data_IF_007959049666
#
_entry.id   IF_007959049666
#
_cell.length_a   1.000
_cell.length_b   1.000
_cell.length_c   1.000
_cell.angle_alpha   90.00
_cell.angle_beta   90.00
_cell.angle_gamma   90.00
#
_symmetry.space_group_name_H-M   'P 1'
#
loop_
_entity.id
_entity.type
_entity.pdbx_description
1 polymer ?
#
# COMPACT_ATOMS: atom_id res chain seq x y z
N UNK A 1 16.02 -5.78 35.17
CA UNK A 1 14.97 -6.36 34.54
C UNK A 1 15.86 -6.51 33.04
N UNK A 2 16.11 -7.42 32.43
CA UNK A 2 16.31 -8.03 31.22
C UNK A 2 14.93 -7.82 31.05
N UNK A 3 14.96 -7.21 29.50
CA UNK A 3 14.37 -6.97 28.56
C UNK A 3 14.40 -8.24 27.25
N UNK A 4 13.16 -9.23 27.61
CA UNK A 4 13.64 -10.45 26.93
C UNK A 4 12.89 -9.73 25.26
N UNK A 5 13.51 -9.19 24.52
CA UNK A 5 13.62 -8.71 23.12
C UNK A 5 12.49 -10.00 22.19
N UNK A 6 10.84 -9.48 22.52
CA UNK A 6 9.94 -10.22 22.05
C UNK A 6 10.35 -10.34 20.30
N UNK A 7 10.89 -11.18 19.65
CA UNK A 7 10.37 -11.33 18.35
C UNK A 7 9.61 -10.66 17.54
N UNK A 8 9.70 -10.08 16.38
CA UNK A 8 8.95 -8.97 15.25
C UNK A 8 7.83 -10.40 14.82
N UNK A 9 6.65 -9.68 15.42
CA UNK A 9 5.21 -10.64 15.11
C UNK A 9 5.02 -10.86 14.19
N UNK A 10 5.38 -10.18 13.09
CA UNK A 10 4.78 -9.85 11.39
C UNK A 10 6.02 -10.84 10.52
N UNK A 11 5.06 -11.99 10.00
CA UNK A 11 5.17 -12.99 8.97
C UNK A 11 4.87 -12.20 7.84
N UNK A 12 5.60 -11.45 6.75
CA UNK A 12 5.54 -11.49 5.55
C UNK A 12 4.83 -12.70 4.53
N UNK A 13 3.83 -12.60 4.60
CA UNK A 13 3.96 -13.76 2.67
C UNK A 13 4.56 -13.51 1.68
N UNK A 14 5.33 -14.01 1.15
CA UNK A 14 6.20 -13.80 0.32
C UNK A 14 4.86 -14.30 -1.29
N UNK A 15 5.99 -13.50 -2.38
CA UNK A 15 4.91 -13.76 -3.94
C UNK A 15 5.83 -13.74 -4.80
N UNK A 16 5.40 -14.99 -5.70
CA UNK A 16 6.17 -15.35 -6.65
C UNK A 16 6.25 -14.23 -8.20
N UNK A 17 7.25 -13.78 -8.39
CA UNK A 17 7.14 -13.35 -9.85
C UNK A 17 6.07 -13.93 -10.72
N UNK A 18 5.67 -13.72 -11.85
CA UNK A 18 4.75 -13.65 -12.82
C UNK A 18 4.69 -13.14 -14.53
N UNK A 19 5.73 -13.70 -15.13
CA UNK A 19 5.71 -13.52 -16.25
C UNK A 19 4.25 -13.64 -17.08
N UNK A 20 3.96 -12.53 -17.45
CA UNK A 20 2.88 -12.70 -18.36
C UNK A 20 3.07 -12.96 -20.01
N UNK A 21 1.76 -13.33 -20.67
CA UNK A 21 1.51 -13.98 -22.53
C UNK A 21 2.74 -12.86 -23.35
N UNK A 22 3.93 -12.74 -23.57
CA UNK A 22 4.71 -11.61 -24.58
C UNK A 22 5.13 -12.64 -25.35
N UNK A 23 4.77 -11.46 -26.77
CA UNK A 23 5.25 -11.19 -28.49
C UNK A 23 6.60 -10.98 -27.87
N UNK A 24 7.66 -11.23 -28.73
CA UNK A 24 8.96 -10.14 -28.65
C UNK A 24 9.18 -9.19 -27.63
N UNK A 25 9.47 -10.03 -26.43
CA UNK A 25 9.62 -9.75 -25.02
C UNK A 25 8.58 -8.10 -24.82
N UNK A 26 7.48 -8.08 -25.61
CA UNK A 26 6.64 -7.35 -25.02
C UNK A 26 5.04 -7.63 -24.87
N UNK A 27 4.34 -7.23 -23.72
CA UNK A 27 3.59 -7.70 -23.06
C UNK A 27 1.89 -7.81 -24.04
N UNK A 28 1.10 -8.68 -24.80
CA UNK A 28 0.11 -8.71 -25.54
C UNK A 28 -1.13 -7.62 -25.29
N UNK A 29 -0.75 -7.60 -23.74
CA UNK A 29 -2.30 -6.80 -23.53
C UNK A 29 -1.36 -5.39 -22.93
N UNK A 30 -2.45 -4.59 -23.56
CA UNK A 30 -2.29 -2.98 -23.16
C UNK A 30 -3.22 -2.53 -21.77
N UNK A 31 -2.88 -2.31 -21.12
CA UNK A 31 -3.50 -1.89 -19.70
C UNK A 31 -3.86 -0.60 -19.51
N UNK A 32 -5.19 -0.06 -19.16
CA UNK A 32 -5.60 1.90 -19.35
C UNK A 32 -4.69 2.50 -18.26
N UNK A 33 -4.27 1.18 -17.09
CA UNK A 33 -3.64 2.19 -15.69
C UNK A 33 -2.33 0.90 -15.60
N UNK A 34 -1.07 1.90 -15.24
CA UNK A 34 -0.21 1.10 -14.18
C UNK A 34 0.39 1.93 -13.22
N UNK A 35 0.15 1.14 -11.74
CA UNK A 35 0.40 1.76 -11.11
C UNK A 35 2.17 1.05 -10.60
N UNK A 36 2.91 2.36 -10.49
CA UNK A 36 4.01 1.43 -9.62
C UNK A 36 4.38 1.25 -8.35
N UNK A 37 4.66 0.35 -7.71
CA UNK A 37 4.78 0.69 -6.09
C UNK A 37 4.01 -0.06 -5.28
N UNK A 38 3.73 -0.92 -4.90
CA UNK A 38 2.98 -1.81 -3.96
C UNK A 38 2.88 -1.27 -2.58
N UNK A 39 2.95 -0.09 -2.56
CA UNK A 39 3.08 0.46 -0.83
C UNK A 39 1.24 1.15 -0.66
N UNK A 40 1.34 1.63 0.34
CA UNK A 40 0.20 2.28 0.84
C UNK A 40 -0.49 2.91 0.02
N UNK A 41 -0.12 3.64 -0.25
CA UNK A 41 -0.28 4.44 -1.82
C UNK A 41 -0.98 4.51 -2.81
N UNK A 42 0.29 2.85 -3.42
CA UNK A 42 -0.44 2.26 -4.30
C UNK A 42 -1.37 1.60 -4.55
N UNK A 43 -1.30 0.55 -3.52
CA UNK A 43 -2.28 -0.28 -3.06
C UNK A 43 -4.20 0.71 -2.64
N UNK A 44 -3.91 1.97 -2.67
CA UNK A 44 -4.99 2.68 -2.46
C UNK A 44 -5.42 3.63 -3.50
N UNK A 45 -4.36 3.95 -4.42
CA UNK A 45 -5.02 4.11 -5.52
C UNK A 45 -5.37 2.79 -6.88
N UNK A 46 -4.66 1.58 -6.53
CA UNK A 46 -5.51 0.55 -7.22
C UNK A 46 -7.01 -0.15 -7.13
N UNK A 47 -7.49 0.14 -5.74
CA UNK A 47 -9.05 -0.18 -4.88
C UNK A 47 -9.20 1.08 -5.46
N UNK A 48 -8.96 2.31 -5.38
CA UNK A 48 -9.45 3.39 -5.97
C UNK A 48 -10.28 3.77 -7.61
N UNK A 49 -9.18 3.08 -8.11
CA UNK A 49 -9.11 3.12 -9.52
C UNK A 49 -10.51 1.80 -9.65
N UNK A 50 -10.42 0.67 -8.90
CA UNK A 50 -11.14 -0.34 -9.55
C UNK A 50 -12.61 -0.57 -8.41
N UNK A 51 -12.81 0.08 -7.35
CA UNK A 51 -13.83 0.75 -7.02
C UNK A 51 -15.13 1.60 -7.82
N UNK A 52 -14.05 2.01 -9.14
CA UNK A 52 -14.95 2.64 -10.56
C UNK A 52 -14.81 1.87 -12.07
N UNK A 53 -14.05 0.44 -11.82
CA UNK A 53 -14.51 -0.79 -12.61
C UNK A 53 -13.26 -0.32 -13.50
N UNK A 54 -11.94 0.50 -13.24
CA UNK A 54 -10.96 0.47 -14.03
C UNK A 54 -10.36 -0.39 -13.83
N UNK A 55 -9.62 -1.29 -14.85
CA UNK A 55 -8.94 -2.06 -14.84
C UNK A 55 -7.42 -1.75 -14.15
N UNK A 56 -6.52 -1.90 -13.41
CA UNK A 56 -5.41 -1.78 -13.31
C UNK A 56 -4.17 -2.60 -12.97
N UNK A 57 -2.67 -2.50 -13.28
CA UNK A 57 -1.87 -3.44 -13.04
C UNK A 57 -0.85 -2.56 -12.13
N UNK A 58 -1.10 -3.24 -10.87
CA UNK A 58 -0.03 -2.44 -9.63
C UNK A 58 1.18 -3.76 -10.14
N UNK A 59 2.67 -3.22 -9.83
CA UNK A 59 3.89 -3.51 -9.76
C UNK A 59 4.76 -3.37 -8.93
N UNK A 60 5.12 -4.14 -8.18
CA UNK A 60 5.70 -3.74 -7.19
C UNK A 60 7.46 -5.38 -7.54
N UNK A 61 8.59 -4.07 -6.53
CA UNK A 61 9.86 -4.66 -7.01
C UNK A 61 9.97 -6.11 -5.91
N UNK A 62 9.81 -5.56 -4.86
CA UNK A 62 9.99 -6.34 -3.48
C UNK A 62 8.79 -7.92 -3.65
N UNK A 63 8.99 -9.36 -2.93
CA UNK A 63 8.46 -10.45 -3.16
C UNK A 63 7.55 -10.27 -1.94
N UNK A 64 7.27 -9.20 -1.14
CA UNK A 64 6.15 -9.09 0.02
C UNK A 64 6.18 -7.69 0.74
N UNK A 65 4.58 -6.98 1.50
CA UNK A 65 4.60 -6.17 2.24
C UNK A 65 6.18 -5.57 3.04
N UNK A 66 6.45 -4.23 3.24
CA UNK A 66 7.83 -3.72 3.66
C UNK A 66 7.56 -4.40 4.74
N UNK A 67 9.67 -4.83 5.03
CA UNK A 67 9.58 -5.20 6.32
C UNK A 67 9.63 -3.57 7.01
N UNK A 68 9.77 -3.90 8.51
CA UNK A 68 9.46 -2.54 9.26
C UNK A 68 8.67 -1.79 9.48
N UNK A 69 8.92 -0.80 10.03
CA UNK A 69 7.90 0.29 9.61
C UNK A 69 8.50 2.14 9.19
N UNK A 70 7.99 2.43 8.68
CA UNK A 70 8.33 3.73 8.13
C UNK A 70 7.06 4.79 9.03
N UNK A 71 6.37 4.37 8.56
CA UNK A 71 5.02 5.48 8.95
C UNK A 71 4.53 4.55 10.33
N UNK A 72 3.42 5.12 11.33
CA UNK A 72 2.67 4.93 12.26
C UNK A 72 1.59 5.24 12.95
N UNK A 73 1.35 6.99 12.25
CA UNK A 73 0.29 7.83 12.44
C UNK A 73 -0.51 7.88 11.17
N UNK A 74 -1.64 7.14 11.18
CA UNK A 74 -2.99 7.10 10.67
C UNK A 74 -3.74 8.38 10.55
N UNK A 75 -3.91 9.35 9.88
CA UNK A 75 -4.85 10.65 10.14
C UNK A 75 -6.30 10.25 9.68
N UNK A 76 -7.41 10.92 10.47
CA UNK A 76 -8.80 10.79 9.99
C UNK A 76 -9.08 10.76 8.69
N UNK A 77 -8.34 11.51 7.96
CA UNK A 77 -8.51 11.76 6.32
C UNK A 77 -8.09 10.21 5.83
N UNK A 78 -7.07 9.57 5.99
CA UNK A 78 -6.76 8.64 5.77
C UNK A 78 -7.70 7.28 6.15
N UNK A 79 -8.36 7.38 7.74
CA UNK A 79 -9.13 6.48 7.74
C UNK A 79 -10.52 6.76 7.02
N UNK A 80 -11.13 7.78 6.08
CA UNK A 80 -11.94 8.61 5.71
C UNK A 80 -12.15 7.51 4.51
N UNK A 81 -10.70 7.65 3.58
CA UNK A 81 -10.17 6.71 2.23
C UNK A 81 -10.58 5.06 2.45
N UNK A 82 -9.53 5.02 3.52
CA UNK A 82 -9.88 3.61 3.87
C UNK A 82 -11.49 3.08 3.84
N UNK A 83 -12.23 3.61 4.66
CA UNK A 83 -13.63 3.33 4.95
C UNK A 83 -14.32 3.45 3.29
N UNK A 84 -14.31 4.30 2.45
CA UNK A 84 -14.66 4.19 0.64
C UNK A 84 -14.18 2.88 0.66
N UNK A 85 -12.80 2.30 0.68
CA UNK A 85 -12.37 1.32 -0.27
C UNK A 85 -12.54 0.08 0.58
N UNK A 86 -12.99 0.07 1.70
CA UNK A 86 -14.11 -0.83 2.43
C UNK A 86 -12.53 -1.73 3.01
N UNK A 87 -11.70 -0.78 3.67
CA UNK A 87 -10.60 -1.71 4.14
C UNK A 87 -10.33 -1.26 5.73
N UNK A 88 -11.51 -0.15 5.94
CA UNK A 88 -11.41 0.43 7.56
C UNK A 88 -11.40 -0.66 8.35
N UNK A 89 -12.11 -1.78 8.19
CA UNK A 89 -12.47 -2.63 9.86
C UNK A 89 -10.83 -3.23 9.83
N UNK A 90 -10.36 -3.49 9.49
CA UNK A 90 -8.75 -4.10 9.51
C UNK A 90 -7.87 -2.88 9.85
N UNK A 91 -8.05 -1.81 9.82
CA UNK A 91 -7.13 -0.70 10.20
C UNK A 91 -7.84 -0.66 11.75
N UNK A 92 -9.02 -0.27 12.14
CA UNK A 92 -9.33 -0.45 13.45
C UNK A 92 -9.26 -1.53 14.25
N UNK A 93 -9.42 -2.67 14.04
CA UNK A 93 -9.19 -3.96 14.58
C UNK A 93 -7.88 -3.93 15.24
N UNK A 94 -6.64 -3.65 14.63
CA UNK A 94 -5.23 -3.73 15.26
C UNK A 94 -4.47 -2.37 15.46
N UNK A 95 -5.58 -1.22 15.37
CA UNK A 95 -5.30 -0.15 15.17
C UNK A 95 -5.40 0.34 16.55
N UNK A 96 -4.16 1.50 17.03
CA UNK A 96 -4.44 1.84 18.34
C UNK A 96 -5.14 3.81 18.14
N UNK A 97 -6.56 3.33 18.23
CA UNK A 97 -6.51 4.75 18.24
C UNK A 97 -5.93 6.06 19.77
N UNK A 98 -6.00 7.20 19.36
CA UNK A 98 -5.42 8.16 20.32
C UNK A 98 -5.58 9.58 19.95
N UNK A 99 -6.14 10.52 21.18
CA UNK A 99 -6.81 11.63 20.70
C UNK A 99 -5.37 12.98 20.82
N UNK A 100 -4.39 12.57 21.57
CA UNK A 100 -3.48 13.62 22.62
C UNK A 100 -2.07 12.72 22.59
N UNK A 101 -1.48 13.81 22.80
CA UNK A 101 0.05 13.50 23.25
C UNK A 101 0.55 14.43 24.22
N UNK A 102 1.58 14.44 24.49
CA UNK A 102 2.14 14.80 26.25
C UNK A 102 3.78 14.54 25.63
N UNK A 103 4.61 15.49 25.38
CA UNK A 103 6.11 15.67 25.52
C UNK A 103 6.82 15.95 26.88
N UNK A 104 7.85 14.98 27.37
CA UNK A 104 8.40 15.69 28.37
C UNK A 104 10.08 16.02 28.07
N UNK A 105 10.68 16.71 29.03
CA UNK A 105 11.91 16.97 29.02
C UNK A 105 12.37 16.47 30.31
N UNK A 106 13.25 15.22 30.55
CA UNK A 106 13.54 14.34 31.62
C UNK A 106 12.23 13.93 32.06
N UNK A 107 11.97 14.65 33.28
CA UNK A 107 10.84 14.15 34.21
C UNK A 107 9.56 15.45 34.72
N UNK A 108 10.24 16.18 33.29
CA UNK A 108 9.11 17.91 33.21
C UNK A 108 8.39 17.79 31.75
N UNK A 109 7.17 17.62 32.05
CA UNK A 109 6.36 18.35 30.70
C UNK A 109 6.67 19.25 30.25
N UNK A 110 6.93 19.07 29.02
CA UNK A 110 6.97 20.39 28.10
C UNK A 110 5.79 20.60 27.31
N UNK A 111 5.03 19.63 26.82
CA UNK A 111 3.73 20.06 25.58
C UNK A 111 3.07 18.75 26.22
N UNK A 112 1.32 19.45 26.49
CA UNK A 112 0.51 18.76 26.05
C UNK A 112 -0.45 18.75 25.04
N UNK A 113 -1.25 18.28 24.05
CA UNK A 113 -1.79 18.36 23.45
C UNK A 113 -3.25 17.73 22.73
N UNK A 114 -4.76 18.37 22.76
CA UNK A 114 -5.07 17.55 22.45
C UNK A 114 -6.19 17.77 21.21
N UNK A 115 -6.01 16.84 20.15
CA UNK A 115 -6.43 16.90 19.21
C UNK A 115 -8.25 17.37 18.63
N UNK A 116 -8.58 18.39 18.19
CA UNK A 116 -10.08 18.91 17.95
C UNK A 116 -10.81 17.59 17.44
N UNK A 117 -11.90 17.45 18.36
CA UNK A 117 -13.00 16.14 18.10
C UNK A 117 -14.51 17.12 17.87
N UNK A 118 -14.96 16.79 16.99
CA UNK A 118 -16.20 17.51 16.91
C UNK A 118 -17.37 16.02 16.99
N UNK A 119 -18.43 16.14 17.92
CA UNK A 119 -19.24 15.22 17.61
C UNK A 119 -20.05 14.28 16.60
N UNK A 120 -19.83 15.10 15.55
CA UNK A 120 -20.70 14.94 13.98
C UNK A 120 -19.03 13.84 13.33
N UNK A 121 -18.17 13.50 14.11
CA UNK A 121 -17.08 13.04 13.35
C UNK A 121 -17.02 11.48 13.75
N UNK A 122 -17.28 10.40 12.65
CA UNK A 122 -17.43 9.33 13.03
C UNK A 122 -16.36 8.52 13.44
N UNK A 123 -14.75 8.77 12.85
CA UNK A 123 -13.60 8.16 12.79
C UNK A 123 -12.91 9.08 13.88
N UNK A 124 -11.68 8.48 14.97
CA UNK A 124 -10.50 9.16 15.66
C UNK A 124 -9.50 10.12 14.86
N UNK A 125 -9.07 10.99 15.18
CA UNK A 125 -8.29 12.36 14.77
C UNK A 125 -7.31 11.13 14.19
N UNK A 126 -6.67 10.19 15.13
CA UNK A 126 -5.65 9.48 14.91
C UNK A 126 -5.76 8.23 14.46
N UNK A 127 -4.79 7.00 14.21
CA UNK A 127 -4.50 5.79 14.57
C UNK A 127 -2.88 5.31 14.42
N UNK A 128 -2.47 4.88 15.20
CA UNK A 128 -1.22 3.92 15.64
C UNK A 128 -1.67 2.72 14.68
N UNK A 129 -0.54 3.01 13.66
CA UNK A 129 -0.61 1.48 12.96
C UNK A 129 0.97 0.94 12.29
N UNK A 130 1.54 0.05 11.91
CA UNK A 130 2.39 -0.24 11.79
C UNK A 130 2.60 -0.59 10.23
N UNK A 131 3.44 0.27 9.37
CA UNK A 131 3.29 0.59 7.60
C UNK A 131 2.62 -1.13 6.87
N UNK A 132 3.80 -2.00 7.38
CA UNK A 132 3.32 -3.48 7.04
C UNK A 132 2.46 -4.07 7.10
N UNK A 133 1.68 -3.59 7.88
CA UNK A 133 0.43 -4.15 8.70
C UNK A 133 -0.52 -2.89 7.62
N UNK A 134 -0.73 -1.88 7.26
CA UNK A 134 -1.38 -0.98 6.53
C UNK A 134 -1.13 -1.52 4.66
N UNK A 135 0.10 -1.71 4.63
CA UNK A 135 0.36 -3.07 3.25
C UNK A 135 -0.75 -4.02 3.44
N UNK A 136 -0.67 -5.13 4.30
CA UNK A 136 -0.82 -5.90 4.30
C UNK A 136 -2.35 -6.23 3.92
N UNK A 137 -2.89 -5.41 5.29
CA UNK A 137 -4.67 -4.46 4.52
C UNK A 137 -5.13 -4.56 3.53
N UNK A 138 -4.56 -3.91 3.08
CA UNK A 138 -4.90 -2.91 1.32
C UNK A 138 -4.49 -4.09 0.75
N UNK A 139 -3.23 -5.01 0.68
CA UNK A 139 -3.79 -5.83 -0.44
C UNK A 139 -4.56 -7.19 -0.13
N UNK A 140 -4.69 -8.17 1.32
CA UNK A 140 -5.93 -8.31 1.30
C UNK A 140 -7.16 -8.15 0.85
N UNK A 141 -7.23 -6.95 0.75
CA UNK A 141 -8.86 -6.17 0.00
C UNK A 141 -8.24 -6.07 -1.53
N UNK A 142 -7.02 -6.14 -1.99
CA UNK A 142 -7.00 -5.82 -3.34
C UNK A 142 -6.66 -7.38 -3.99
N UNK A 143 -6.53 -8.24 -3.24
CA UNK A 143 -6.58 -9.64 -3.62
C UNK A 143 -8.33 -10.00 -3.77
N UNK A 144 -9.24 -9.50 -3.01
CA UNK A 144 -10.80 -9.64 -3.58
C UNK A 144 -11.43 -9.64 -4.86
N UNK A 145 -10.57 -8.26 -5.65
CA UNK A 145 -10.23 -8.42 -6.79
C UNK A 145 -9.90 -8.27 -7.73
N UNK A 146 -9.48 -9.42 -8.56
CA UNK A 146 -8.56 -10.08 -9.12
C UNK A 146 -8.58 -9.90 -10.70
N UNK A 147 -10.26 -9.62 -10.84
CA UNK A 147 -10.54 -9.42 -12.73
C UNK A 147 -10.20 -7.82 -12.40
N UNK A 148 -9.95 -6.84 -11.75
CA UNK A 148 -9.64 -5.49 -11.87
C UNK A 148 -8.46 -4.91 -11.56
N UNK A 149 -7.47 -5.77 -10.58
CA UNK A 149 -6.30 -5.91 -9.86
C UNK A 149 -5.21 -6.94 -10.36
N UNK A 150 -4.12 -6.50 -10.96
CA UNK A 150 -3.35 -7.54 -11.75
C UNK A 150 -1.92 -7.04 -10.62
N UNK A 151 -1.65 -7.73 -9.16
CA UNK A 151 -0.64 -7.51 -9.09
C UNK A 151 0.77 -8.25 -9.20
N UNK A 152 2.14 -7.35 -9.50
CA UNK A 152 3.04 -7.96 -9.79
C UNK A 152 4.37 -7.70 -9.22
N UNK A 153 4.26 -8.96 -8.18
CA UNK A 153 5.42 -9.12 -7.35
C UNK A 153 6.99 -9.29 -8.17
N UNK A 154 7.85 -8.54 -7.23
CA UNK A 154 9.46 -8.94 -7.84
C UNK A 154 9.72 -8.62 -9.32
N UNK A 155 8.62 -7.70 -9.91
CA UNK A 155 8.97 -6.76 -10.97
C UNK A 155 9.27 -5.24 -10.80
N UNK A 156 10.31 -4.86 -10.98
CA UNK A 156 10.89 -3.83 -10.90
C UNK A 156 11.04 -2.93 -12.39
N UNK A 157 10.36 -1.24 -12.32
CA UNK A 157 10.40 -0.65 -13.39
C UNK A 157 11.80 -0.40 -13.15
N UNK A 158 12.44 -0.47 -14.87
CA UNK A 158 13.71 0.37 -15.38
C UNK A 158 14.25 1.09 -16.03
N UNK A 159 13.03 1.43 -16.92
CA UNK A 159 12.65 2.68 -17.92
C UNK A 159 11.16 2.88 -17.89
N UNK A 160 11.22 3.85 -18.61
CA UNK A 160 9.73 4.32 -18.66
C UNK A 160 10.12 5.49 -20.32
N UNK A 161 9.00 5.06 -21.05
CA UNK A 161 8.96 6.44 -22.36
C UNK A 161 7.61 6.34 -22.34
N UNK A 162 7.93 7.50 -22.44
CA UNK A 162 6.40 8.31 -22.60
C UNK A 162 6.46 8.07 -24.20
N UNK A 163 4.88 8.37 -25.08
CA UNK A 163 4.67 8.06 -26.07
C UNK A 163 3.39 8.70 -26.58
N UNK A 164 3.38 9.19 -27.76
CA UNK A 164 1.98 10.07 -28.17
C UNK A 164 0.72 9.19 -27.65
N UNK A 165 0.92 7.82 -27.83
CA UNK A 165 -0.26 6.68 -27.25
C UNK A 165 -0.24 6.57 -26.26
N UNK A 166 0.60 6.84 -25.55
CA UNK A 166 0.48 6.71 -24.08
C UNK A 166 1.98 6.34 -23.47
N UNK A 167 2.46 5.50 -22.79
CA UNK A 167 3.27 5.10 -22.28
C UNK A 167 3.98 3.30 -22.13
N UNK A 168 5.25 3.39 -22.48
CA UNK A 168 6.11 1.86 -22.87
C UNK A 168 6.71 1.97 -21.31
N UNK A 169 6.98 0.97 -20.45
CA UNK A 169 7.52 0.46 -19.44
C UNK A 169 8.36 -0.80 -19.92
N UNK A 170 9.76 -0.62 -19.57
CA UNK A 170 10.64 -1.57 -19.52
C UNK A 170 10.59 -2.03 -17.74
N UNK A 171 10.75 -3.33 -17.78
CA UNK A 171 10.09 -4.19 -16.09
C UNK A 171 11.32 -5.01 -16.46
N UNK A 172 12.18 -5.58 -15.16
CA UNK A 172 12.71 -6.71 -14.89
C UNK A 172 12.16 -7.66 -13.98
N UNK A 173 12.62 -8.57 -13.86
CA UNK A 173 11.67 -9.92 -13.60
C UNK A 173 12.75 -10.94 -13.05
N UNK A 174 12.90 -11.65 -11.73
CA UNK A 174 14.06 -13.28 -11.44
C UNK A 174 13.83 -14.03 -12.95
N UNK A 175 12.35 -14.19 -14.08
CA UNK A 175 12.25 -15.13 -15.17
C UNK A 175 12.40 -14.27 -15.76
N UNK A 176 12.91 -12.90 -16.16
CA UNK A 176 13.22 -12.32 -17.09
C UNK A 176 13.03 -10.94 -17.30
N UNK A 177 13.22 -10.16 -18.52
CA UNK A 177 13.24 -8.85 -18.67
C UNK A 177 11.79 -8.52 -19.65
N UNK A 178 10.96 -7.75 -19.79
CA UNK A 178 9.86 -7.37 -20.54
C UNK A 178 9.28 -6.13 -20.59
N UNK A 179 8.52 -5.82 -21.90
CA UNK A 179 8.24 -4.58 -21.27
C UNK A 179 6.54 -4.38 -21.60
N UNK A 180 5.91 -3.48 -21.19
CA UNK A 180 4.07 -3.41 -21.15
C UNK A 180 3.56 -2.01 -21.82
N UNK A 181 2.46 -1.81 -21.60
CA UNK A 181 2.21 -0.62 -22.55
C UNK A 181 0.80 -0.08 -21.76
N UNK A 182 0.83 1.49 -21.59
CA UNK A 182 -0.24 1.76 -20.51
C UNK A 182 -1.03 2.84 -21.71
N UNK A 183 -1.90 2.70 -21.20
CA UNK A 183 -2.63 4.51 -21.62
C UNK A 183 -2.22 5.69 -21.48
#
# INVERSE_FOLDING_TARGET
MSYEFAPYPFEARHHPARLPALRDGLEERRHPVVVVGGGPVGYTTALGLASHGVPVVLIEADDSVCFGSRAICISRRSLEIADRLGALPGFLDIGLPWTGGRSFYRDTEVLHFTMPQDENQKLPPMVNLAQYSIEQILLDKAETQPDLIDIRWQTRVTGIEARDDGVRLALSTPDGDYALQGD
#
